data_IF_934172170021
#
_entry.id   IF_934172170021
#
_cell.length_a   1.000
_cell.length_b   1.000
_cell.length_c   1.000
_cell.angle_alpha   90.00
_cell.angle_beta   90.00
_cell.angle_gamma   90.00
#
_symmetry.space_group_name_H-M   'P 1'
#
loop_
_entity.id
_entity.type
_entity.pdbx_description
1 polymer ?
#
# COMPACT_ATOMS: atom_id res chain seq x y z
N UNK A 1 27.40 10.75 -3.03
CA UNK A 1 26.71 11.40 -2.00
C UNK A 1 25.22 10.87 -2.82
N UNK A 2 24.84 10.32 -1.19
CA UNK A 2 23.18 9.63 -1.28
C UNK A 2 22.29 10.58 -2.00
N UNK A 3 21.21 10.02 -2.66
CA UNK A 3 20.25 10.53 -3.43
C UNK A 3 19.23 10.53 -2.58
N UNK A 4 19.09 11.66 -1.67
CA UNK A 4 17.85 11.87 -0.89
C UNK A 4 16.46 11.83 -1.84
N UNK A 5 16.13 10.82 -1.04
CA UNK A 5 14.21 10.19 -1.96
C UNK A 5 13.42 11.35 -1.24
N UNK A 6 12.61 12.14 -2.13
CA UNK A 6 11.61 13.05 -1.35
C UNK A 6 10.50 12.23 -0.97
N UNK A 7 10.40 12.82 0.37
CA UNK A 7 9.13 12.25 1.13
C UNK A 7 8.02 13.19 0.12
N UNK A 8 6.91 12.97 -0.86
CA UNK A 8 5.94 13.04 -1.04
C UNK A 8 5.11 13.07 -0.22
N UNK A 9 4.71 13.95 0.65
CA UNK A 9 3.58 14.41 1.89
C UNK A 9 2.37 14.21 0.47
N UNK A 10 1.27 13.45 -0.08
CA UNK A 10 -0.10 13.44 -0.65
C UNK A 10 -0.83 13.46 0.68
N UNK A 11 -1.91 14.26 0.41
CA UNK A 11 -2.55 14.51 1.21
C UNK A 11 -4.11 13.25 1.55
N UNK A 12 -4.17 13.47 2.68
CA UNK A 12 -5.26 12.72 3.08
C UNK A 12 -6.69 12.58 2.35
N UNK A 13 -7.33 11.90 1.72
CA UNK A 13 -8.20 11.52 0.52
C UNK A 13 -8.99 10.82 2.31
N UNK A 14 -9.85 11.79 3.07
CA UNK A 14 -10.71 11.06 3.78
C UNK A 14 -12.18 10.92 3.12
N UNK A 15 -12.76 9.65 3.26
CA UNK A 15 -14.07 9.65 2.80
C UNK A 15 -14.63 8.60 3.50
N UNK A 16 -15.22 8.44 4.90
CA UNK A 16 -17.37 7.25 4.65
C UNK A 16 -16.52 6.30 5.21
N UNK A 17 -17.13 5.64 6.83
CA UNK A 17 -17.87 4.87 6.85
C UNK A 17 -17.44 4.08 7.90
N UNK A 18 -17.77 4.58 9.40
CA UNK A 18 -17.53 3.72 10.55
C UNK A 18 -16.39 2.96 10.99
N UNK A 19 -15.58 3.68 12.13
CA UNK A 19 -14.54 3.18 13.06
C UNK A 19 -14.61 1.87 13.43
N UNK A 20 -13.70 1.05 12.36
CA UNK A 20 -13.30 -0.06 12.23
C UNK A 20 -12.03 0.41 11.46
N UNK A 21 -10.82 0.50 12.17
CA UNK A 21 -9.14 0.92 11.18
C UNK A 21 -9.09 0.13 10.38
N UNK A 22 -9.83 0.11 8.82
CA UNK A 22 -9.63 -0.77 7.94
C UNK A 22 -8.07 -0.65 7.42
N UNK A 23 -7.11 -2.03 7.22
CA UNK A 23 -5.98 -1.87 7.62
C UNK A 23 -6.06 -3.30 5.94
N UNK A 24 -4.90 -2.91 5.17
CA UNK A 24 -4.59 -3.81 3.69
C UNK A 24 -3.98 -4.94 4.78
N UNK A 25 -4.90 -6.39 3.84
CA UNK A 25 -4.35 -7.25 4.10
C UNK A 25 -2.74 -7.51 3.77
N UNK A 26 -2.28 -7.35 2.50
CA UNK A 26 -0.76 -7.04 2.26
C UNK A 26 0.29 -6.69 2.78
N UNK A 27 -0.02 -5.17 2.95
CA UNK A 27 1.07 -4.11 3.53
C UNK A 27 0.69 -3.69 4.57
N UNK A 28 -0.66 -4.13 5.18
CA UNK A 28 -0.77 -3.55 6.66
C UNK A 28 -0.86 -1.78 6.83
N UNK A 29 -1.57 -1.28 5.70
CA UNK A 29 -1.51 0.09 5.40
C UNK A 29 -2.73 0.30 6.21
N UNK A 30 -2.69 1.43 7.28
CA UNK A 30 -4.39 1.60 7.33
C UNK A 30 -4.46 2.96 6.58
N UNK A 31 -4.03 4.07 6.16
CA UNK A 31 -4.27 5.29 5.54
C UNK A 31 -3.42 5.08 3.72
N UNK A 32 -5.09 5.29 3.11
CA UNK A 32 -4.41 5.14 1.44
C UNK A 32 -5.94 5.80 0.95
N UNK A 33 -5.14 6.75 -0.48
CA UNK A 33 -6.20 7.38 -1.19
C UNK A 33 -7.21 6.69 -1.55
N UNK A 34 -6.93 5.39 -1.41
CA UNK A 34 -8.20 4.51 -2.05
C UNK A 34 -8.10 3.53 -1.67
N UNK A 35 -9.12 2.82 -1.29
CA UNK A 35 -9.65 1.13 -1.12
C UNK A 35 -10.12 0.37 -2.36
N UNK A 36 -9.47 -0.52 -2.20
CA UNK A 36 -9.49 -1.40 -3.72
C UNK A 36 -10.04 -2.80 -2.79
N UNK A 37 -10.69 -3.63 -3.98
CA UNK A 37 -10.66 -4.78 -3.94
C UNK A 37 -9.77 -5.88 -3.84
N UNK A 38 -9.80 -6.48 -2.97
CA UNK A 38 -8.29 -8.10 -2.80
C UNK A 38 -9.02 -9.06 -2.75
N UNK A 39 -8.18 -10.50 -2.45
CA UNK A 39 -8.02 -11.79 -2.56
C UNK A 39 -9.46 -11.97 -1.33
N UNK A 40 -9.76 -11.49 -0.60
CA UNK A 40 -10.36 -11.48 0.97
C UNK A 40 -11.66 -10.46 0.45
N UNK A 41 -11.98 -10.30 -0.49
CA UNK A 41 -13.10 -9.41 -0.49
C UNK A 41 -13.04 -7.98 -0.96
N UNK A 42 -14.02 -6.68 -1.32
CA UNK A 42 -13.53 -5.52 -1.22
C UNK A 42 -13.40 -4.75 -0.09
N UNK A 43 -12.85 -3.79 -0.48
CA UNK A 43 -11.51 -2.56 0.30
C UNK A 43 -10.91 -3.47 1.20
N UNK A 44 -10.61 -4.63 0.83
CA UNK A 44 -9.29 -5.64 1.46
C UNK A 44 -7.76 -4.74 1.53
N UNK A 45 -7.57 -4.11 0.23
CA UNK A 45 -6.54 -3.91 -0.10
C UNK A 45 -6.17 -2.18 -0.38
N UNK A 46 -4.94 -1.45 -0.01
CA UNK A 46 -4.55 -0.08 -0.36
C UNK A 46 -4.74 0.04 -1.72
N UNK A 47 -4.34 1.65 -2.22
CA UNK A 47 -4.67 1.59 -3.76
C UNK A 47 -2.94 0.75 -4.26
N UNK A 48 -2.33 1.08 -3.50
CA UNK A 48 -0.89 0.33 -4.45
C UNK A 48 -0.62 -1.31 -4.13
N UNK A 49 -1.33 -1.83 -3.25
CA UNK A 49 -1.35 -3.18 -3.48
C UNK A 49 -3.04 -3.43 -4.83
N UNK A 50 -3.67 -3.08 -4.08
CA UNK A 50 -4.89 -3.32 -5.14
C UNK A 50 -4.49 -3.12 -6.67
N UNK A 51 -3.80 -2.36 -6.82
CA UNK A 51 -3.75 -1.93 -8.47
C UNK A 51 -2.29 -3.38 -8.90
N UNK A 52 -1.89 -3.70 -8.01
CA UNK A 52 -0.95 -4.76 -8.63
C UNK A 52 -1.29 -6.02 -8.34
N UNK A 53 -2.51 -5.80 -7.45
CA UNK A 53 -3.64 -7.65 -7.15
C UNK A 53 -4.15 -7.70 -8.70
N UNK A 54 -4.70 -6.62 -9.09
CA UNK A 54 -5.71 -6.74 -10.00
C UNK A 54 -4.55 -7.55 -11.36
N UNK A 55 -3.23 -6.85 -11.08
CA UNK A 55 -2.48 -6.96 -12.52
C UNK A 55 -1.91 -8.55 -12.08
N UNK A 56 -2.26 -9.52 -11.09
CA UNK A 56 -1.68 -10.74 -10.76
C UNK A 56 0.27 -10.59 -10.30
N UNK A 57 0.47 -9.09 -9.89
CA UNK A 57 1.85 -8.78 -9.75
C UNK A 57 1.91 -8.72 -8.33
N UNK A 58 0.69 -9.12 -7.62
CA UNK A 58 1.13 -8.92 -5.93
C UNK A 58 1.67 -10.06 -5.86
N UNK A 59 3.56 -9.61 -5.55
CA UNK A 59 4.06 -10.55 -4.56
C UNK A 59 4.35 -10.12 -3.44
N UNK A 60 4.74 -10.95 -2.27
CA UNK A 60 4.53 -11.18 -0.72
C UNK A 60 6.05 -10.07 -0.61
N UNK A 61 6.93 -10.59 -1.35
CA UNK A 61 7.83 -8.99 -0.95
C UNK A 61 7.48 -7.69 -1.34
N UNK A 62 6.47 -7.71 -2.10
CA UNK A 62 6.23 -6.13 -2.51
C UNK A 62 5.41 -5.03 -1.48
N UNK A 63 6.26 -4.51 -0.99
CA UNK A 63 5.62 -3.64 0.13
C UNK A 63 6.10 -2.16 -0.37
N UNK A 64 5.04 -1.15 -0.43
CA UNK A 64 4.63 0.53 -0.67
C UNK A 64 5.55 0.97 0.50
N UNK A 65 6.24 2.19 0.17
CA UNK A 65 7.00 2.68 1.35
C UNK A 65 5.67 3.47 2.18
N UNK A 66 4.84 3.23 1.73
CA UNK A 66 4.08 4.35 2.58
C UNK A 66 3.31 3.21 3.88
N UNK A 67 3.50 1.73 4.01
CA UNK A 67 3.40 0.96 4.83
C UNK A 67 4.23 0.91 6.23
N UNK A 68 3.32 0.66 7.01
CA UNK A 68 4.08 0.94 8.57
C UNK A 68 4.84 -0.48 8.61
N UNK A 69 4.89 -1.46 7.71
CA UNK A 69 5.83 -2.74 7.80
C UNK A 69 6.90 -2.51 6.37
N UNK A 70 7.18 -1.46 5.98
CA UNK A 70 8.42 -1.15 4.84
C UNK A 70 9.57 -1.24 5.91
N UNK A 71 10.59 -2.30 5.56
CA UNK A 71 11.91 -2.01 5.76
C UNK A 71 12.64 -1.79 4.75
N UNK A 72 13.18 -1.15 4.58
CA UNK A 72 13.90 -0.79 3.01
C UNK A 72 15.72 -1.92 2.98
N UNK A 73 15.16 -2.34 3.70
CA UNK A 73 17.01 -3.66 3.69
C UNK A 73 16.14 -4.81 2.98
N UNK A 74 14.86 -5.37 3.48
CA UNK A 74 14.02 -6.47 3.20
C UNK A 74 13.26 -6.22 1.97
N UNK A 75 12.24 -5.41 1.73
CA UNK A 75 10.78 -5.21 1.29
C UNK A 75 11.44 -3.39 0.06
N UNK A 76 11.13 -4.13 -1.36
CA UNK A 76 11.74 -2.74 -2.63
C UNK A 76 10.53 -2.16 -2.88
N UNK A 77 10.37 -0.40 -2.75
CA UNK A 77 8.96 -0.07 -2.88
C UNK A 77 8.86 0.02 -4.47
N UNK A 78 9.51 -0.46 -5.35
CA UNK A 78 9.28 -0.77 -7.02
C UNK A 78 9.74 -1.92 -7.28
N UNK A 79 8.87 -3.04 -7.35
CA UNK A 79 9.03 -4.05 -8.50
C UNK A 79 8.91 -3.31 -10.02
N UNK A 80 9.01 -2.85 -10.36
CA UNK A 80 9.22 -2.45 -12.10
C UNK A 80 10.92 -3.98 -12.55
N UNK A 81 10.31 -4.45 -13.11
CA UNK A 81 11.36 -5.41 -13.52
C UNK A 81 12.00 -4.90 -15.16
#
# INVERSE_FOLDING_TARGET
LCSAKKQRKKPEAQTGGAQFQRRCSHCQVQKTPQWRTGPLGPKTLCNACGVRFKSGRLFPEYRPASSPTFSGDIHSNSHRK
#
